data_IF_182040117702
#
_entry.id   IF_182040117702
#
_cell.length_a   1.000
_cell.length_b   1.000
_cell.length_c   1.000
_cell.angle_alpha   90.00
_cell.angle_beta   90.00
_cell.angle_gamma   90.00
#
_symmetry.space_group_name_H-M   'P 1'
#
loop_
_entity.id
_entity.type
_entity.pdbx_description
1 polymer ?
#
# COMPACT_ATOMS: atom_id res chain seq x y z
N UNK A 1 -3.45 3.22 -8.75
CA UNK A 1 -3.72 3.29 -6.96
C UNK A 1 -3.94 1.62 -6.34
N UNK A 2 -3.28 1.64 -5.19
CA UNK A 2 -3.77 0.63 -4.73
C UNK A 2 -4.29 0.66 -2.96
N UNK A 3 -5.16 0.43 -2.90
CA UNK A 3 -6.09 0.72 -1.19
C UNK A 3 -5.20 -0.51 -0.40
N UNK A 4 -4.66 0.03 0.89
CA UNK A 4 -3.88 -1.13 1.73
C UNK A 4 -4.88 -0.64 2.98
N UNK A 5 -4.99 -2.43 3.56
CA UNK A 5 -5.56 -1.98 4.70
C UNK A 5 -4.80 -2.70 5.69
N UNK A 6 -4.58 -1.15 6.48
CA UNK A 6 -3.54 -2.09 7.39
C UNK A 6 -3.68 -1.71 9.09
N UNK A 7 -3.74 -2.85 10.05
CA UNK A 7 -4.29 -3.09 11.45
C UNK A 7 -3.74 -2.00 12.38
N UNK A 8 -4.02 -1.95 13.54
CA UNK A 8 -3.41 -1.46 14.35
C UNK A 8 -1.93 -1.06 14.88
N UNK A 9 -1.81 -2.71 14.39
CA UNK A 9 -0.31 -3.74 14.70
C UNK A 9 0.61 -2.59 13.59
N UNK A 10 0.08 -2.12 12.46
CA UNK A 10 0.98 -1.95 11.67
C UNK A 10 0.90 -2.66 10.40
N UNK A 11 0.40 -4.12 10.47
CA UNK A 11 0.39 -5.48 9.98
C UNK A 11 -0.63 -4.76 9.02
N UNK A 12 -0.04 -5.42 7.14
CA UNK A 12 -0.63 -5.36 6.63
C UNK A 12 -1.96 -6.38 6.07
N UNK A 13 -3.03 -6.43 6.75
CA UNK A 13 -4.59 -7.49 6.19
C UNK A 13 -5.23 -7.41 4.94
N UNK A 14 -4.65 -6.50 4.03
CA UNK A 14 -5.38 -6.58 2.58
C UNK A 14 -4.98 -5.07 1.44
N UNK A 15 -4.58 -5.93 0.54
CA UNK A 15 -3.64 -5.13 -0.61
C UNK A 15 -4.88 -5.35 -2.19
N UNK A 16 -5.30 -4.26 -2.19
CA UNK A 16 -6.10 -4.66 -3.48
C UNK A 16 -5.79 -3.62 -5.02
N UNK A 17 -5.97 -3.30 -5.96
CA UNK A 17 -6.04 -2.40 -7.59
C UNK A 17 -7.15 -1.61 -7.45
N UNK A 18 -7.51 -0.37 -6.85
CA UNK A 18 -8.39 0.23 -7.38
C UNK A 18 -8.37 0.90 -8.40
N UNK A 19 -7.16 0.72 -9.11
CA UNK A 19 -6.85 1.36 -10.51
C UNK A 19 -5.63 0.99 -11.16
N UNK A 20 -5.71 -0.04 -11.56
CA UNK A 20 -4.01 -0.77 -12.63
C UNK A 20 -3.81 0.38 -13.45
N UNK A 21 -2.61 0.42 -13.15
CA UNK A 21 -1.60 1.53 -14.27
C UNK A 21 -1.90 1.21 -15.96
N UNK A 22 -1.75 0.05 -16.02
CA UNK A 22 -1.70 -0.72 -17.83
C UNK A 22 -0.57 -0.97 -18.06
N UNK A 23 0.12 -1.13 -16.50
CA UNK A 23 1.60 -1.88 -16.98
C UNK A 23 1.85 -2.78 -16.00
N UNK A 24 1.67 -4.18 -16.30
CA UNK A 24 1.91 -5.02 -15.67
C UNK A 24 2.84 -5.42 -15.03
N UNK A 25 4.03 -4.86 -15.07
CA UNK A 25 5.61 -4.99 -14.04
C UNK A 25 5.34 -4.21 -13.77
N UNK A 26 5.20 -2.55 -13.39
CA UNK A 26 4.96 -1.57 -12.62
C UNK A 26 4.02 -2.07 -11.87
N UNK A 27 2.49 -2.41 -11.60
CA UNK A 27 1.57 -2.63 -11.21
C UNK A 27 2.37 -4.12 -10.04
N UNK A 28 3.55 -5.14 -10.85
CA UNK A 28 3.59 -6.19 -9.61
C UNK A 28 5.09 -5.67 -8.85
N UNK A 29 5.27 -4.48 -9.00
CA UNK A 29 6.58 -3.66 -8.55
C UNK A 29 6.05 -3.32 -7.41
N UNK A 30 4.82 -2.48 -7.32
CA UNK A 30 3.71 -1.25 -6.80
C UNK A 30 3.61 -2.54 -5.34
N UNK A 31 3.09 -3.56 -6.15
CA UNK A 31 2.50 -4.46 -4.78
C UNK A 31 3.40 -5.30 -3.93
N UNK A 32 4.93 -5.51 -4.68
CA UNK A 32 6.03 -6.50 -4.12
C UNK A 32 6.74 -5.45 -2.67
N UNK A 33 6.17 -3.66 -3.20
CA UNK A 33 6.93 -3.03 -2.40
C UNK A 33 5.68 -2.62 -1.49
N UNK A 34 4.73 -2.79 -1.40
CA UNK A 34 3.80 -2.44 -0.14
C UNK A 34 3.87 -3.71 0.79
N UNK A 35 3.76 -5.24 0.11
CA UNK A 35 4.47 -6.39 0.82
C UNK A 35 5.59 -6.26 1.71
N UNK A 36 6.57 -5.82 1.16
CA UNK A 36 8.25 -5.80 1.35
C UNK A 36 8.17 -4.41 2.96
N UNK A 37 7.13 -3.46 2.37
CA UNK A 37 7.35 -2.61 3.91
C UNK A 37 6.24 -3.14 4.77
N UNK A 38 5.56 -4.18 4.80
CA UNK A 38 4.74 -4.65 5.96
C UNK A 38 5.89 -5.19 7.08
N UNK A 39 5.44 -5.19 8.17
CA UNK A 39 4.47 -4.15 8.95
C UNK A 39 5.10 -2.96 8.92
N UNK A 40 4.07 -1.56 8.42
CA UNK A 40 4.17 -0.53 8.57
C UNK A 40 4.99 0.21 10.44
N UNK A 41 4.64 1.04 10.50
CA UNK A 41 4.93 1.13 11.62
C UNK A 41 3.31 1.24 12.50
N UNK A 42 3.04 1.34 14.15
CA UNK A 42 1.95 0.97 14.72
C UNK A 42 0.90 2.11 14.00
N UNK A 43 -0.33 1.99 14.37
CA UNK A 43 -1.22 3.21 14.10
C UNK A 43 -0.87 3.99 15.56
N UNK A 44 -0.89 5.62 15.30
CA UNK A 44 -0.91 6.59 16.58
C UNK A 44 -2.05 6.29 18.06
N UNK A 45 -2.23 6.35 18.84
CA UNK A 45 -3.23 6.27 19.73
C UNK A 45 -4.07 6.97 19.85
N UNK A 46 -4.24 8.40 18.87
CA UNK A 46 -5.50 8.98 18.79
C UNK A 46 -6.20 8.19 17.71
N UNK A 47 -5.80 6.86 16.83
CA UNK A 47 -6.91 6.30 16.14
C UNK A 47 -7.57 5.77 17.06
N UNK A 48 -9.18 5.72 17.27
CA UNK A 48 -9.86 4.81 17.78
C UNK A 48 -9.87 3.53 16.36
N UNK A 49 -9.89 3.41 16.15
CA UNK A 49 -9.75 2.07 15.08
C UNK A 49 -8.72 1.21 14.97
N UNK A 50 -9.30 -0.15 14.76
CA UNK A 50 -8.64 -1.02 15.18
C UNK A 50 -7.35 -1.07 13.67
N UNK A 51 -7.95 -0.52 12.12
CA UNK A 51 -7.40 -0.59 11.26
C UNK A 51 -7.37 0.64 10.36
N UNK A 52 -6.44 1.02 9.24
CA UNK A 52 -6.99 2.18 8.14
C UNK A 52 -6.72 1.62 7.07
N UNK A 53 -7.90 2.65 6.46
CA UNK A 53 -7.56 2.20 4.67
C UNK A 53 -6.93 3.31 3.97
N UNK A 54 -5.66 2.83 3.06
CA UNK A 54 -5.12 4.19 2.88
C UNK A 54 -4.85 3.40 1.34
N UNK A 55 -5.15 4.82 0.26
CA UNK A 55 -4.56 4.80 -1.01
C UNK A 55 -3.32 4.88 -1.20
N UNK A 56 -2.41 3.96 -1.96
CA UNK A 56 -1.42 4.50 -2.38
C UNK A 56 -1.38 4.61 -3.93
N UNK A 57 -0.32 5.77 -4.23
CA UNK A 57 -0.41 6.22 -5.34
C UNK A 57 0.92 6.08 -6.05
N UNK A 58 1.38 5.36 -6.74
CA UNK A 58 2.25 4.82 -7.49
C UNK A 58 2.87 5.82 -8.71
N UNK A 59 3.73 6.79 -8.72
CA UNK A 59 3.80 7.34 -10.10
C UNK A 59 5.43 6.30 -10.80
N UNK A 60 5.39 6.24 -12.03
CA UNK A 60 6.72 5.97 -12.44
C UNK A 60 7.80 6.57 -12.78
N UNK A 61 7.33 7.84 -12.57
CA UNK A 61 8.50 9.09 -12.82
C UNK A 61 9.72 9.53 -12.59
N UNK A 62 10.23 8.26 -11.86
CA UNK A 62 11.69 7.62 -11.71
C UNK A 62 12.03 6.42 -12.68
N UNK A 63 11.31 5.74 -12.81
CA UNK A 63 11.88 4.28 -13.97
C UNK A 63 12.05 5.16 -15.18
N UNK A 64 12.90 5.78 -15.52
CA UNK A 64 13.79 6.27 -16.97
C UNK A 64 14.13 5.02 -17.20
N UNK A 65 13.71 4.22 -18.55
CA UNK A 65 14.61 3.10 -18.80
C UNK A 65 15.82 3.41 -19.48
#
# INVERSE_FOLDING_TARGET
MIDVTILRSGAVSEVNFEKRSGNRYFDESAMKAIRKASPFPPLPMGIGDTSIQVGIRFHSSELKS
#
